data_IF_363092808815
#
_entry.id   IF_363092808815
#
_cell.length_a   1.000
_cell.length_b   1.000
_cell.length_c   1.000
_cell.angle_alpha   90.00
_cell.angle_beta   90.00
_cell.angle_gamma   90.00
#
_symmetry.space_group_name_H-M   'P 1'
#
loop_
_entity.id
_entity.type
_entity.pdbx_description
1 polymer ?
#
# COMPACT_ATOMS: atom_id res chain seq x y z
N UNK A 1 20.44 2.44 2.19
CA UNK A 1 19.59 1.40 2.18
C UNK A 1 18.23 1.22 2.81
N UNK A 2 17.34 1.12 2.29
CA UNK A 2 15.91 1.19 3.49
C UNK A 2 15.42 -0.34 3.56
N UNK A 3 15.30 -1.36 4.45
CA UNK A 3 14.84 -2.55 4.53
C UNK A 3 13.04 -2.28 4.39
N UNK A 4 12.38 -3.28 3.42
CA UNK A 4 10.92 -2.97 3.21
C UNK A 4 10.59 -4.59 3.46
N UNK A 5 8.88 -4.70 3.46
CA UNK A 5 8.58 -5.99 3.55
C UNK A 5 6.78 -5.77 2.08
N UNK A 6 6.62 -7.33 1.72
CA UNK A 6 5.80 -7.16 1.30
C UNK A 6 4.10 -6.97 1.98
N UNK A 7 3.55 -6.04 1.55
CA UNK A 7 2.33 -5.64 2.42
C UNK A 7 1.39 -6.99 2.66
N UNK A 8 1.03 -8.05 1.60
CA UNK A 8 0.26 -9.54 1.61
C UNK A 8 0.96 -10.17 2.73
N UNK A 9 2.11 -10.41 2.98
CA UNK A 9 2.18 -10.90 4.59
C UNK A 9 1.54 -10.64 5.88
N UNK A 10 1.17 -9.74 6.01
CA UNK A 10 -0.03 -9.75 6.82
C UNK A 10 -1.45 -9.36 6.48
N UNK A 11 -2.15 -10.12 7.20
CA UNK A 11 -3.55 -10.66 6.51
C UNK A 11 -4.33 -8.90 6.95
N UNK A 12 -5.21 -8.69 5.93
CA UNK A 12 -6.16 -7.67 6.13
C UNK A 12 -6.30 -7.18 4.49
N UNK A 13 -7.65 -6.65 4.37
CA UNK A 13 -8.13 -5.57 3.43
C UNK A 13 -8.36 -4.51 3.42
N UNK A 14 -7.36 -3.33 4.93
CA UNK A 14 -8.26 -2.13 5.27
C UNK A 14 -6.62 -1.49 5.33
N UNK A 15 -6.75 -0.68 4.22
CA UNK A 15 -4.94 -0.23 4.32
C UNK A 15 -4.31 0.32 6.10
N UNK A 16 -5.23 0.96 6.68
CA UNK A 16 -4.74 1.46 7.99
C UNK A 16 -4.38 0.64 8.71
N UNK A 17 -5.12 -0.45 9.00
CA UNK A 17 -4.70 -1.76 9.56
C UNK A 17 -3.39 -2.23 9.46
N UNK A 18 -3.64 -2.65 7.74
CA UNK A 18 -2.25 -3.59 7.39
C UNK A 18 -1.19 -1.98 7.72
N UNK A 19 -1.04 -1.50 7.17
CA UNK A 19 0.24 -0.19 7.50
C UNK A 19 0.53 -0.57 9.05
N UNK A 20 -0.46 -0.11 9.73
CA UNK A 20 -0.10 -0.08 11.60
C UNK A 20 0.89 -1.72 11.20
N UNK A 21 -0.01 -2.37 10.95
CA UNK A 21 1.02 -3.88 11.35
C UNK A 21 2.48 -3.68 10.83
N UNK A 22 2.49 -3.40 9.74
CA UNK A 22 3.91 -3.19 8.78
C UNK A 22 5.10 -2.39 10.01
N UNK A 23 4.88 -1.65 10.52
CA UNK A 23 4.76 -0.38 11.34
C UNK A 23 5.55 -0.94 12.68
N UNK A 24 4.59 -1.74 13.02
CA UNK A 24 4.62 -2.60 14.73
C UNK A 24 5.51 -3.65 14.06
N UNK A 25 5.80 -4.31 13.09
CA UNK A 25 6.83 -5.24 12.75
C UNK A 25 8.23 -4.56 12.63
N UNK A 26 8.07 -3.19 12.71
CA UNK A 26 9.73 -2.22 12.46
C UNK A 26 9.64 -2.33 11.38
N UNK A 27 9.33 -2.11 10.21
CA UNK A 27 9.45 -1.80 8.69
C UNK A 27 9.40 -0.05 8.79
N UNK A 28 10.08 0.50 7.72
CA UNK A 28 9.83 1.62 7.69
C UNK A 28 8.98 1.72 6.16
N UNK A 29 9.40 0.76 5.22
CA UNK A 29 8.65 1.17 3.62
C UNK A 29 8.21 -0.26 3.57
N UNK A 30 7.17 -0.14 2.53
CA UNK A 30 6.22 -1.50 2.40
C UNK A 30 5.83 -1.37 1.05
N UNK A 31 6.14 -2.58 -0.13
CA UNK A 31 5.44 -2.70 -1.43
C UNK A 31 4.21 -3.04 -1.11
N UNK A 32 3.42 -1.95 -1.33
CA UNK A 32 1.93 -2.33 -0.99
C UNK A 32 1.36 -2.62 -2.23
N UNK A 33 -0.05 -3.49 -2.37
CA UNK A 33 -0.77 -4.46 -2.81
C UNK A 33 -1.89 -3.97 -3.00
N UNK A 34 -2.92 -3.71 -4.23
CA UNK A 34 -4.39 -3.28 -3.86
C UNK A 34 -5.29 -4.11 -3.11
N UNK A 35 -4.69 -5.49 -3.01
CA UNK A 35 -5.97 -6.41 -2.29
C UNK A 35 -5.69 -5.95 -0.50
N UNK A 36 -4.29 -5.20 -0.19
CA UNK A 36 -4.37 -4.61 0.65
C UNK A 36 -5.52 -3.71 1.52
N UNK A 37 -6.43 -2.80 0.13
CA UNK A 37 -7.33 -1.51 -0.02
C UNK A 37 -8.88 -2.80 0.09
N UNK A 38 -8.79 -4.00 -0.27
CA UNK A 38 -9.68 -4.71 -0.54
C UNK A 38 -10.16 -4.64 -2.21
N UNK A 39 -9.62 -4.48 -2.52
CA UNK A 39 -9.54 -4.24 -4.57
C UNK A 39 -9.05 -5.88 -4.93
N UNK A 40 -8.97 -5.81 -6.25
CA UNK A 40 -8.23 -7.05 -7.04
C UNK A 40 -6.89 -6.31 -7.00
N UNK A 41 -6.10 -7.36 -7.23
CA UNK A 41 -4.44 -7.14 -7.05
C UNK A 41 -4.06 -6.82 -8.21
N UNK A 42 -5.12 -6.53 -9.30
CA UNK A 42 -4.33 -5.71 -10.69
C UNK A 42 -6.20 -4.91 -11.41
N UNK A 43 -6.71 -4.43 -10.45
CA UNK A 43 -8.14 -3.48 -11.10
C UNK A 43 -7.77 -2.60 -12.43
N UNK A 44 -8.54 -2.60 -13.79
CA UNK A 44 -8.56 -2.02 -14.65
C UNK A 44 -8.50 -0.06 -13.75
N UNK A 45 -9.48 0.03 -13.00
CA UNK A 45 -9.11 1.47 -12.73
C UNK A 45 -8.91 1.62 -11.28
N UNK A 46 -8.17 2.42 -10.35
CA UNK A 46 -8.46 2.65 -9.14
C UNK A 46 -9.25 3.43 -8.71
N UNK A 47 -9.92 3.10 -7.69
CA UNK A 47 -10.85 4.10 -7.37
C UNK A 47 -10.32 5.56 -6.44
N UNK A 48 -10.95 6.55 -6.36
CA UNK A 48 -10.40 7.88 -5.86
C UNK A 48 -9.77 7.86 -4.38
N UNK A 49 -10.89 7.34 -3.93
CA UNK A 49 -11.53 6.96 -2.64
C UNK A 49 -10.53 5.62 -1.93
N UNK A 50 -10.30 5.07 -2.94
CA UNK A 50 -9.56 4.02 -2.07
C UNK A 50 -8.16 4.73 -2.54
N UNK A 51 -7.29 5.81 -3.09
CA UNK A 51 -6.22 6.38 -3.24
C UNK A 51 -6.31 7.37 -2.34
N UNK A 52 -7.50 8.24 -1.68
CA UNK A 52 -7.47 8.65 -0.59
C UNK A 52 -6.91 7.95 0.85
N UNK A 53 -7.67 7.32 0.98
CA UNK A 53 -7.68 6.50 1.69
C UNK A 53 -6.12 5.44 1.96
N UNK A 54 -5.67 4.99 1.16
CA UNK A 54 -4.37 4.66 0.99
C UNK A 54 -3.22 5.99 1.35
N UNK A 55 -3.38 6.81 0.86
CA UNK A 55 -3.02 8.15 1.31
C UNK A 55 -2.42 8.64 2.43
N UNK A 56 -4.09 8.27 3.25
CA UNK A 56 -4.59 8.65 4.76
C UNK A 56 -3.59 8.36 5.76
N UNK A 57 -3.71 6.45 5.37
CA UNK A 57 -3.20 5.37 5.96
C UNK A 57 -1.75 5.65 5.75
N UNK A 58 -0.86 5.88 4.46
CA UNK A 58 0.85 5.91 4.95
C UNK A 58 0.54 7.23 5.45
N UNK A 59 0.14 8.36 5.76
CA UNK A 59 0.49 9.40 6.36
C UNK A 59 0.15 9.21 7.87
N UNK A 60 -0.81 8.38 8.44
CA UNK A 60 -1.07 8.05 9.65
C UNK A 60 -0.21 7.01 10.13
N UNK A 61 0.57 6.13 9.22
CA UNK A 61 1.30 5.44 9.99
C UNK A 61 3.07 5.65 10.24
N UNK A 62 3.26 6.72 9.20
CA UNK A 62 4.49 7.25 8.45
C UNK A 62 5.31 5.99 7.76
N UNK A 63 4.31 5.18 7.18
CA UNK A 63 5.28 3.97 6.15
C UNK A 63 5.13 4.49 4.83
N UNK A 64 6.62 4.47 4.75
CA UNK A 64 6.45 4.67 3.03
C UNK A 64 6.00 3.65 1.72
N UNK A 65 5.32 4.18 0.68
CA UNK A 65 5.17 2.88 -0.11
C UNK A 65 6.42 3.03 -1.15
N UNK A 66 6.56 1.80 -1.43
CA UNK A 66 7.70 1.27 -2.53
C UNK A 66 6.51 0.73 -3.59
N UNK A 67 6.48 1.51 -4.75
CA UNK A 67 6.10 0.71 -5.62
C UNK A 67 6.55 0.20 -6.95
N UNK A 68 5.73 -0.93 -7.30
CA UNK A 68 6.80 -1.60 -8.49
C UNK A 68 5.35 -1.19 -9.95
N UNK A 69 5.70 0.01 -10.88
CA UNK A 69 5.39 0.45 -12.03
C UNK A 69 5.06 -0.50 -12.68
N UNK A 70 3.74 -1.46 -13.10
CA UNK A 70 3.59 -1.49 -14.54
C UNK A 70 3.79 -1.08 -15.34
N UNK A 71 4.45 -1.72 -16.98
CA UNK A 71 5.18 -0.47 -17.98
C UNK A 71 4.00 -0.32 -18.45
N UNK A 72 2.83 -0.90 -18.78
CA UNK A 72 1.29 -0.79 -19.45
C UNK A 72 0.48 0.23 -18.47
N UNK A 73 0.41 0.73 -16.88
CA UNK A 73 -0.27 1.42 -16.23
C UNK A 73 0.27 2.74 -16.12
N UNK A 74 -0.58 3.77 -17.01
CA UNK A 74 -0.42 4.71 -16.78
C UNK A 74 -0.83 5.41 -15.44
N UNK A 75 -0.95 5.40 -14.52
CA UNK A 75 -1.17 5.34 -13.03
C UNK A 75 0.28 6.42 -11.69
N UNK A 76 0.71 7.31 -11.86
CA UNK A 76 1.79 8.00 -10.94
C UNK A 76 0.47 8.23 -9.19
N UNK A 77 1.26 7.40 -8.35
CA UNK A 77 0.88 7.49 -6.78
C UNK A 77 2.09 8.37 -7.11
N UNK A 78 1.66 9.61 -6.71
CA UNK A 78 2.74 10.84 -5.84
C UNK A 78 1.69 11.16 -4.51
#
# INVERSE_FOLDING_TARGET
MRLGIFAKTFPGSDPAAVLAVVKQAGYETTQFNLACAGLPSMPDAVPADAVAAIRAAVRSSGVSLAARRNPGSRQRLA
#
